data_IF_345780807296
#
_entry.id   IF_345780807296
#
_cell.length_a   1.000
_cell.length_b   1.000
_cell.length_c   1.000
_cell.angle_alpha   90.00
_cell.angle_beta   90.00
_cell.angle_gamma   90.00
#
_symmetry.space_group_name_H-M   'P 1'
#
loop_
_entity.id
_entity.type
_entity.pdbx_description
1 polymer ?
#
# COMPACT_ATOMS: atom_id res chain seq x y z
N UNK A 1 -16.21 9.20 -20.39
CA UNK A 1 -14.94 9.54 -19.99
C UNK A 1 -14.43 8.97 -18.95
N UNK A 2 -13.10 8.17 -19.36
CA UNK A 2 -12.61 7.77 -18.58
C UNK A 2 -10.93 8.56 -18.32
N UNK A 3 -10.96 8.95 -17.84
CA UNK A 3 -9.39 9.58 -17.25
C UNK A 3 -9.02 9.00 -16.30
N UNK A 4 -9.31 7.83 -16.18
CA UNK A 4 -9.64 6.67 -15.29
C UNK A 4 -8.27 6.82 -14.07
N UNK A 5 -7.71 7.39 -12.96
CA UNK A 5 -6.32 6.60 -12.39
C UNK A 5 -4.88 6.70 -13.09
N UNK A 6 -4.89 7.04 -14.29
CA UNK A 6 -3.42 7.02 -14.63
C UNK A 6 -2.50 8.09 -14.22
N UNK A 7 -1.36 6.80 -13.76
CA UNK A 7 0.13 7.51 -13.56
C UNK A 7 0.49 8.22 -14.79
N UNK A 8 1.26 9.36 -14.58
CA UNK A 8 1.72 10.13 -15.68
C UNK A 8 2.99 10.54 -15.08
N UNK A 9 4.30 9.60 -15.96
CA UNK A 9 5.44 10.20 -15.49
C UNK A 9 5.16 11.47 -16.30
N UNK A 10 6.17 12.71 -15.55
CA UNK A 10 6.47 14.02 -15.71
C UNK A 10 8.02 14.02 -16.22
N UNK A 11 9.14 12.65 -16.19
CA UNK A 11 10.62 12.58 -16.26
C UNK A 11 11.22 13.14 -15.24
N UNK A 12 12.31 12.61 -15.22
CA UNK A 12 13.16 12.66 -13.94
C UNK A 12 12.68 12.11 -12.56
N UNK A 13 12.23 10.76 -12.65
CA UNK A 13 11.21 10.19 -11.77
C UNK A 13 10.09 11.19 -11.34
N UNK A 14 9.80 12.23 -11.66
CA UNK A 14 8.92 12.66 -11.34
C UNK A 14 7.60 12.37 -11.58
N UNK A 15 6.44 11.65 -10.95
CA UNK A 15 5.16 11.18 -11.23
C UNK A 15 3.99 12.19 -10.74
N UNK A 16 2.72 12.17 -11.71
CA UNK A 16 1.52 12.71 -11.49
C UNK A 16 0.70 11.77 -11.06
N UNK A 17 -0.48 11.55 -10.45
CA UNK A 17 -1.38 10.29 -10.17
C UNK A 17 -2.34 11.15 -9.49
N UNK A 18 -3.52 10.05 -9.10
CA UNK A 18 -5.17 9.93 -8.53
C UNK A 18 -4.81 9.21 -7.37
N UNK A 19 -5.05 9.41 -6.51
CA UNK A 19 -5.24 8.49 -5.33
C UNK A 19 -6.73 9.10 -4.56
N UNK A 20 -7.76 8.49 -5.05
CA UNK A 20 -9.26 8.68 -4.38
C UNK A 20 -9.24 9.83 -5.47
N UNK A 21 -10.16 10.91 -5.03
CA UNK A 21 -10.71 12.83 -5.37
C UNK A 21 -9.33 13.45 -5.73
N UNK A 22 -8.51 13.25 -5.36
CA UNK A 22 -6.97 14.22 -4.63
C UNK A 22 -5.85 13.53 -5.55
N UNK A 23 -5.56 14.86 -6.51
CA UNK A 23 -3.86 14.71 -7.94
C UNK A 23 -3.01 14.78 -6.84
N UNK A 24 -2.11 13.69 -6.52
CA UNK A 24 -0.57 14.25 -6.24
C UNK A 24 0.34 14.62 -7.55
N UNK A 25 1.64 14.91 -7.03
CA UNK A 25 2.89 14.96 -7.95
C UNK A 25 3.69 15.23 -6.56
N UNK A 26 4.60 13.91 -6.75
CA UNK A 26 5.96 13.77 -6.56
C UNK A 26 7.04 13.29 -7.15
N UNK A 27 8.58 13.75 -6.56
CA UNK A 27 9.20 12.95 -7.27
C UNK A 27 9.74 11.73 -6.33
N UNK A 28 10.55 10.64 -6.77
CA UNK A 28 10.63 9.49 -6.03
C UNK A 28 12.05 8.67 -7.27
N UNK A 29 12.99 8.05 -6.15
CA UNK A 29 14.17 7.43 -6.70
C UNK A 29 13.84 6.17 -7.09
N UNK A 30 12.81 5.66 -6.48
CA UNK A 30 11.67 4.38 -6.74
C UNK A 30 11.74 3.90 -8.33
N UNK A 31 11.67 2.40 -8.82
CA UNK A 31 11.77 2.14 -9.94
C UNK A 31 10.20 2.61 -10.48
N UNK A 32 10.16 2.61 -11.73
CA UNK A 32 8.33 2.57 -11.76
C UNK A 32 7.81 1.70 -11.55
N UNK A 33 8.17 0.14 -11.83
CA UNK A 33 7.08 -0.64 -11.61
C UNK A 33 6.57 -0.77 -10.04
N UNK A 34 7.58 -0.72 -8.61
CA UNK A 34 7.10 -0.57 -7.56
C UNK A 34 6.36 0.95 -7.00
N UNK A 35 6.71 1.65 -8.18
CA UNK A 35 6.30 2.84 -7.88
C UNK A 35 4.64 2.85 -8.13
N UNK A 36 4.37 2.14 -9.07
CA UNK A 36 3.01 2.34 -9.66
C UNK A 36 2.09 1.27 -8.73
N UNK A 37 2.74 0.02 -8.49
CA UNK A 37 2.55 -1.19 -7.72
C UNK A 37 1.73 -0.26 -6.29
N UNK A 38 3.30 0.59 -5.53
CA UNK A 38 2.27 1.27 -4.50
C UNK A 38 1.20 2.44 -4.40
N UNK A 39 1.36 3.10 -5.50
CA UNK A 39 -0.01 4.09 -5.78
C UNK A 39 -1.27 3.53 -5.95
N UNK A 40 -1.33 2.01 -6.77
CA UNK A 40 -2.42 1.17 -7.41
C UNK A 40 -3.44 0.79 -5.88
N UNK A 41 -2.22 0.48 -5.24
CA UNK A 41 -2.60 -0.44 -3.66
C UNK A 41 -2.95 0.34 -2.27
N UNK A 42 -2.57 1.73 -2.71
CA UNK A 42 -3.07 2.83 -1.51
C UNK A 42 -4.58 3.47 -2.86
N UNK A 43 -4.48 3.71 -3.97
CA UNK A 43 -5.59 4.19 -4.25
C UNK A 43 -6.87 3.11 -4.04
N UNK A 44 -6.70 1.24 -4.03
CA UNK A 44 -7.73 0.69 -3.78
C UNK A 44 -7.86 0.79 -2.07
N UNK A 45 -7.14 0.67 -1.01
CA UNK A 45 -7.28 0.91 0.45
C UNK A 45 -8.04 2.07 0.31
N UNK A 46 -7.85 3.42 0.19
CA UNK A 46 -8.82 4.69 -0.25
C UNK A 46 -10.07 4.23 -0.71
N UNK A 47 -9.85 3.68 -1.54
CA UNK A 47 -11.67 3.19 -2.45
C UNK A 47 -12.51 2.48 -1.62
N UNK A 48 -12.00 1.48 -0.78
CA UNK A 48 -12.88 0.97 0.37
C UNK A 48 -13.62 1.63 1.53
N UNK A 49 -13.05 2.63 1.48
CA UNK A 49 -13.97 3.47 2.50
C UNK A 49 -14.33 4.60 1.72
N UNK A 50 -16.37 4.25 2.55
CA UNK A 50 -17.22 5.10 2.06
C UNK A 50 -16.80 6.28 1.73
N UNK A 51 -17.80 6.88 0.80
CA UNK A 51 -17.70 8.04 -0.37
C UNK A 51 -18.52 9.61 0.52
N UNK A 52 -18.96 9.32 1.66
CA UNK A 52 -19.30 10.41 2.18
C UNK A 52 -18.22 11.19 3.44
N UNK A 53 -17.34 9.95 3.39
CA UNK A 53 -16.03 10.74 4.05
C UNK A 53 -15.15 11.75 3.15
N UNK A 54 -14.33 12.55 4.30
CA UNK A 54 -13.51 13.45 3.27
C UNK A 54 -12.50 12.88 2.55
N UNK A 55 -11.88 13.17 1.61
CA UNK A 55 -10.41 12.21 1.20
C UNK A 55 -9.42 12.26 2.50
N UNK A 56 -9.20 13.46 3.04
CA UNK A 56 -8.12 13.02 4.12
C UNK A 56 -8.41 11.89 5.17
N UNK A 57 -9.86 12.48 5.69
CA UNK A 57 -10.32 11.04 6.47
C UNK A 57 -9.97 9.73 5.97
N UNK A 58 -10.54 9.41 4.36
CA UNK A 58 -10.37 8.27 4.24
C UNK A 58 -8.58 7.49 4.07
N UNK A 59 -8.06 8.81 3.68
CA UNK A 59 -6.56 8.68 3.82
C UNK A 59 -5.94 8.22 5.14
N UNK A 60 -6.65 8.59 6.20
CA UNK A 60 -5.93 8.54 7.53
C UNK A 60 -6.45 7.05 7.66
N UNK A 61 -8.01 6.68 7.89
CA UNK A 61 -8.02 5.28 8.06
C UNK A 61 -7.46 4.55 6.85
N UNK A 62 -6.66 4.41 5.35
CA UNK A 62 -6.31 3.59 4.77
C UNK A 62 -4.85 3.54 5.17
N UNK A 63 -4.66 4.28 5.92
CA UNK A 63 -2.96 4.47 6.26
C UNK A 63 -2.88 3.30 8.04
N UNK A 64 -4.35 4.04 9.19
CA UNK A 64 -4.85 2.59 10.00
C UNK A 64 -4.20 1.19 9.25
N UNK A 65 -5.73 1.01 8.25
CA UNK A 65 -5.70 -0.07 7.75
C UNK A 65 -4.49 -0.84 7.26
N UNK A 66 -3.41 -0.21 6.90
CA UNK A 66 -2.03 -0.52 6.28
C UNK A 66 -1.34 -1.11 7.58
N UNK A 67 -1.46 0.05 8.68
CA UNK A 67 -0.34 -0.65 9.49
C UNK A 67 -0.81 -1.43 10.49
N UNK A 68 -2.31 -2.29 10.65
CA UNK A 68 -3.07 -3.01 11.09
C UNK A 68 -2.90 -4.06 10.14
N UNK A 69 -2.70 -4.48 9.08
CA UNK A 69 -2.26 -5.41 8.23
C UNK A 69 -0.93 -6.23 8.03
N UNK A 70 0.17 -5.24 8.49
CA UNK A 70 1.30 -5.16 8.55
C UNK A 70 1.46 -5.78 9.84
N UNK A 71 0.64 -5.61 10.60
CA UNK A 71 0.64 -6.04 12.35
C UNK A 71 0.58 -7.85 12.34
N UNK A 72 -0.61 -7.77 11.76
CA UNK A 72 -1.03 -9.17 11.50
C UNK A 72 -0.48 -10.11 10.53
N UNK A 73 0.24 -9.40 9.63
CA UNK A 73 1.50 -10.01 8.62
C UNK A 73 2.73 -10.53 9.90
N UNK A 74 2.84 -9.74 10.46
CA UNK A 74 4.00 -10.09 11.39
C UNK A 74 3.82 -11.06 12.10
N UNK A 75 3.20 -11.21 12.98
CA UNK A 75 2.57 -12.12 13.97
C UNK A 75 2.10 -13.43 13.75
N UNK A 76 1.74 -13.35 11.87
CA UNK A 76 1.26 -14.68 11.22
C UNK A 76 2.95 -15.15 10.43
N UNK A 77 4.26 -14.12 10.40
CA UNK A 77 5.94 -14.73 9.97
C UNK A 77 5.54 -15.64 11.22
N UNK A 78 5.80 -14.92 12.78
CA UNK A 78 6.70 -15.27 13.27
C UNK A 78 5.74 -17.26 14.21
N UNK A 79 4.24 -17.16 13.81
CA UNK A 79 3.62 -17.89 14.05
C UNK A 79 4.05 -18.99 12.96
N UNK A 80 4.40 -18.40 11.87
CA UNK A 80 4.93 -19.95 11.14
C UNK A 80 6.22 -20.38 11.57
N UNK A 81 6.99 -19.29 11.72
CA UNK A 81 8.95 -19.28 12.11
C UNK A 81 8.88 -20.28 12.90
N UNK A 82 7.83 -20.32 14.03
CA UNK A 82 7.35 -20.52 14.95
C UNK A 82 7.49 -22.39 15.13
N UNK A 83 5.91 -22.60 14.48
CA UNK A 83 5.93 -23.39 14.04
C UNK A 83 7.00 -24.56 13.35
N UNK A 84 8.19 -24.21 12.20
CA UNK A 84 9.04 -24.56 11.78
C UNK A 84 10.31 -24.55 12.13
N UNK A 85 10.67 -23.65 13.32
CA UNK A 85 11.60 -23.15 14.01
C UNK A 85 12.00 -24.71 15.20
N UNK A 86 10.15 -25.36 15.62
CA UNK A 86 10.41 -26.47 16.76
C UNK A 86 10.99 -27.47 16.05
N UNK A 87 11.39 -27.64 14.77
CA UNK A 87 11.37 -29.02 14.12
C UNK A 87 13.00 -29.37 14.23
N UNK A 88 14.43 -28.77 14.39
CA UNK A 88 15.37 -28.63 14.26
C UNK A 88 16.23 -29.17 15.67
N UNK A 89 15.25 -29.34 16.84
CA UNK A 89 15.70 -29.80 18.26
C UNK A 89 15.19 -30.78 18.97
N UNK A 90 15.29 -31.74 18.54
CA UNK A 90 15.01 -33.49 18.98
C UNK A 90 16.47 -34.10 18.78
N UNK A 91 17.18 -34.35 19.16
CA UNK A 91 18.48 -34.86 19.09
C UNK A 91 18.01 -36.56 19.59
N UNK A 92 17.46 -37.31 19.36
CA UNK A 92 17.16 -38.34 19.57
C UNK A 92 18.23 -39.35 20.42
#
# INVERSE_FOLDING_TARGET
>A
MDETREIKSLGDGKYSFWIGRQRYTLTTKLDAARFFRIVENAGALVEAFPQNLSQDERLFLALMALSHQMEELSRRIDEISAEFGGRDSDPA
#
